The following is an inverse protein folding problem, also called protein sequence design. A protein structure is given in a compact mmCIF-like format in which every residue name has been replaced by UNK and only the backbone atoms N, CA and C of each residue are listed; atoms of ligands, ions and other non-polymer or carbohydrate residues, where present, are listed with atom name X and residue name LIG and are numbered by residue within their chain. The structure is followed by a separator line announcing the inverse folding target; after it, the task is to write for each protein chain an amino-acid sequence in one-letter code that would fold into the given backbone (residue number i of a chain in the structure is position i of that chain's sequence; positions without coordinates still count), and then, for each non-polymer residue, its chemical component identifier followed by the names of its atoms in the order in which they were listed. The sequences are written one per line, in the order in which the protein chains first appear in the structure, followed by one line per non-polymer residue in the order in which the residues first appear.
data_IF_676364289719
#
_entry.id   IF_676364289719
#
_cell.length_a   1.000
_cell.length_b   1.000
_cell.length_c   1.000
_cell.angle_alpha   90.00
_cell.angle_beta   90.00
_cell.angle_gamma   90.00
#
_symmetry.space_group_name_H-M   'P 1'
#
loop_
_entity.id
_entity.type
_entity.pdbx_description
1 polymer ?
#
# COMPACT_ATOMS: atom_id res chain seq x y z
N UNK A 1 8.69 4.25 -29.39
CA UNK A 1 9.80 4.12 -28.06
C UNK A 1 10.38 2.31 -27.99
N UNK A 2 11.42 2.87 -27.07
CA UNK A 2 13.04 1.57 -26.88
C UNK A 2 11.88 -0.25 -26.41
N UNK A 3 11.93 -0.71 -26.60
CA UNK A 3 11.43 -2.20 -26.30
C UNK A 3 12.02 -1.91 -24.88
N UNK A 4 11.75 -2.92 -23.56
CA UNK A 4 12.40 -2.47 -22.32
C UNK A 4 11.98 -3.96 -21.56
N UNK A 5 12.83 -4.39 -21.10
CA UNK A 5 12.76 -5.67 -20.72
C UNK A 5 12.63 -5.56 -19.02
N UNK A 6 11.39 -6.02 -18.82
CA UNK A 6 10.76 -5.43 -17.11
C UNK A 6 11.51 -6.96 -16.09
N UNK A 7 12.27 -6.66 -15.63
CA UNK A 7 12.53 -7.72 -14.43
C UNK A 7 12.54 -7.52 -12.82
N UNK A 8 11.29 -6.39 -12.62
CA UNK A 8 10.84 -6.47 -11.48
C UNK A 8 9.10 -5.73 -11.28
N UNK A 9 8.45 -6.24 -10.93
CA UNK A 9 7.16 -5.62 -11.07
C UNK A 9 6.78 -5.20 -9.59
N UNK A 10 6.72 -4.39 -9.18
CA UNK A 10 5.87 -3.72 -8.48
C UNK A 10 4.68 -3.35 -8.26
N UNK A 11 3.47 -3.36 -7.33
CA UNK A 11 1.98 -2.90 -7.46
C UNK A 11 1.34 -1.88 -6.42
N UNK A 12 0.74 -1.13 -6.01
CA UNK A 12 -0.14 -0.90 -5.00
C UNK A 12 -1.33 -2.18 -4.95
N UNK A 13 -1.74 -2.47 -4.07
CA UNK A 13 -3.32 -3.69 -3.65
C UNK A 13 -4.26 -2.82 -3.94
N UNK A 14 -5.02 -2.11 -3.35
CA UNK A 14 -6.54 -1.57 -3.13
C UNK A 14 -6.68 -0.84 -4.55
N UNK A 15 -7.84 -1.00 -5.17
CA UNK A 15 -7.88 -0.11 -6.49
C UNK A 15 -6.93 -0.57 -7.67
N UNK A 16 -5.81 -0.95 -7.29
CA UNK A 16 -5.02 -1.91 -8.50
C UNK A 16 -5.07 -3.25 -8.62
N UNK A 17 -4.17 -3.97 -7.90
CA UNK A 17 -4.99 -5.57 -7.95
C UNK A 17 -6.25 -5.83 -7.30
N UNK A 18 -6.97 -5.09 -6.41
CA UNK A 18 -8.41 -5.49 -5.96
C UNK A 18 -9.46 -4.78 -6.01
N UNK A 19 -10.18 -4.51 -6.75
CA UNK A 19 -11.76 -3.44 -6.88
C UNK A 19 -11.76 -2.69 -5.67
N UNK A 20 -11.27 -1.07 -5.60
CA UNK A 20 -12.14 -0.85 -4.25
C UNK A 20 -13.42 -0.32 -4.64
N UNK A 21 -14.82 -0.96 -4.18
CA UNK A 21 -15.99 -0.32 -4.64
C UNK A 21 -16.18 1.02 -3.58
N UNK A 22 -16.44 1.73 -4.13
CA UNK A 22 -16.56 3.06 -3.44
C UNK A 22 -17.82 3.21 -2.23
N UNK A 23 -18.23 2.09 -2.14
CA UNK A 23 -19.60 2.18 -1.33
C UNK A 23 -19.29 0.92 -0.58
N UNK A 24 -19.27 0.30 0.63
CA UNK A 24 -19.13 -0.37 1.26
C UNK A 24 -20.64 -0.48 1.79
N UNK A 25 -21.59 -1.42 1.21
CA UNK A 25 -22.86 -1.10 1.57
C UNK A 25 -23.91 -2.08 0.77
N UNK A 26 -23.06 -1.93 -0.68
CA UNK A 26 -23.88 -2.85 -1.72
C UNK A 26 -24.36 -4.30 -1.59
N UNK A 27 -23.76 -4.82 -0.51
CA UNK A 27 -24.47 -6.48 -0.76
C UNK A 27 -23.50 -7.36 -1.54
N UNK A 28 -22.63 -6.56 -2.07
CA UNK A 28 -21.45 -7.40 -2.89
C UNK A 28 -20.02 -6.66 -2.12
N UNK A 29 -19.92 -6.94 -1.27
CA UNK A 29 -18.72 -7.04 -0.60
C UNK A 29 -17.35 -7.37 -1.42
N UNK A 30 -17.28 -7.00 -2.37
CA UNK A 30 -15.33 -7.82 -2.88
C UNK A 30 -14.64 -8.03 -1.19
N UNK A 31 -14.53 -9.25 -1.34
CA UNK A 31 -13.73 -9.79 0.00
C UNK A 31 -12.42 -8.87 0.58
N UNK A 32 -12.20 -7.80 -0.32
CA UNK A 32 -10.72 -7.92 -0.57
C UNK A 32 -9.56 -8.49 -1.21
N UNK A 33 -10.40 -9.42 -2.06
CA UNK A 33 -9.72 -10.23 -2.42
C UNK A 33 -9.47 -10.19 -4.26
N UNK A 34 -8.06 -10.22 -4.43
CA UNK A 34 -7.58 -10.08 -6.00
C UNK A 34 -8.60 -11.15 -7.27
N UNK A 35 -9.23 -10.97 -7.74
CA UNK A 35 -9.90 -11.29 -8.69
C UNK A 35 -8.43 -13.02 -9.55
N UNK A 36 -9.31 -14.05 -8.82
CA UNK A 36 -8.75 -15.32 -9.44
C UNK A 36 -8.19 -14.94 -11.13
N UNK A 37 -8.31 -14.43 -11.92
CA UNK A 37 -7.57 -14.46 -13.12
C UNK A 37 -6.48 -13.78 -12.90
N UNK A 38 -6.19 -12.41 -12.31
CA UNK A 38 -5.12 -11.92 -12.14
C UNK A 38 -4.58 -12.34 -11.40
N UNK A 39 -5.22 -12.73 -10.26
CA UNK A 39 -4.15 -13.49 -8.85
C UNK A 39 -3.17 -14.72 -9.90
N UNK A 40 -3.62 -15.75 -10.80
CA UNK A 40 -3.07 -16.94 -11.31
C UNK A 40 -2.01 -16.09 -12.28
N UNK A 41 -1.86 -15.32 -13.11
CA UNK A 41 -1.04 -14.11 -13.80
C UNK A 41 0.10 -13.86 -12.33
N UNK A 42 -0.43 -13.01 -11.53
CA UNK A 42 0.45 -12.76 -10.72
C UNK A 42 1.82 -14.30 -10.13
N UNK A 43 0.81 -15.01 -9.67
CA UNK A 43 1.55 -16.16 -9.15
C UNK A 43 2.07 -16.67 -10.23
N UNK A 44 2.18 -16.64 -11.47
CA UNK A 44 3.42 -17.09 -12.66
C UNK A 44 4.17 -16.27 -13.21
N UNK A 45 3.99 -14.63 -12.74
CA UNK A 45 5.06 -14.05 -12.87
C UNK A 45 5.24 -13.89 -11.84
N UNK A 46 5.27 -14.04 -10.69
CA UNK A 46 6.25 -14.36 -9.47
C UNK A 46 6.95 -15.76 -9.41
N UNK A 47 7.08 -16.56 -10.09
CA UNK A 47 7.93 -17.36 -10.29
C UNK A 47 9.46 -17.07 -11.31
N UNK A 48 9.08 -16.35 -12.14
CA UNK A 48 10.22 -15.71 -12.81
C UNK A 48 10.92 -14.31 -12.74
N UNK A 49 10.06 -13.31 -12.20
CA UNK A 49 10.39 -12.30 -11.81
C UNK A 49 10.16 -11.72 -10.56
N UNK A 50 10.58 -11.04 -9.95
CA UNK A 50 10.39 -10.63 -8.35
C UNK A 50 8.87 -9.66 -8.78
N UNK A 51 7.74 -10.07 -8.12
CA UNK A 51 6.34 -9.27 -7.48
C UNK A 51 6.78 -8.85 -6.16
N UNK A 52 6.13 -7.49 -6.27
CA UNK A 52 6.36 -6.68 -4.72
C UNK A 52 5.37 -5.76 -4.75
N UNK A 53 4.71 -5.73 -3.39
CA UNK A 53 3.34 -5.40 -3.28
C UNK A 53 3.71 -4.30 -2.22
N UNK A 54 3.07 -2.94 -2.74
CA UNK A 54 3.61 -1.67 -1.85
C UNK A 54 1.81 -1.05 -1.46
N UNK A 55 1.39 -1.06 -0.26
CA UNK A 55 0.22 -0.97 -0.09
C UNK A 55 0.23 0.24 1.52
N UNK A 56 -0.79 0.47 1.67
CA UNK A 56 -1.19 1.58 3.08
C UNK A 56 -1.40 0.42 3.77
N UNK A 57 -2.12 -0.64 3.58
CA UNK A 57 -2.67 -2.01 4.14
C UNK A 57 -1.64 -2.61 5.41
N UNK A 58 -1.52 -3.07 6.47
CA UNK A 58 -1.10 -4.69 7.73
C UNK A 58 -0.47 -5.45 7.03
N UNK A 59 0.45 -6.27 7.54
CA UNK A 59 0.60 -7.32 6.95
C UNK A 59 -0.21 -8.24 7.10
N UNK A 60 -1.31 -8.62 8.45
CA UNK A 60 -2.10 -9.24 8.37
C UNK A 60 -2.92 -9.56 7.38
N UNK A 61 -3.93 -8.25 6.74
CA UNK A 61 -4.42 -7.98 5.05
C UNK A 61 -3.65 -8.93 4.22
N UNK A 62 -2.45 -8.40 4.19
CA UNK A 62 -1.89 -8.48 2.80
C UNK A 62 -1.24 -10.04 2.96
N UNK A 63 -0.83 -10.38 3.97
CA UNK A 63 -0.16 -11.96 3.91
C UNK A 63 -1.59 -12.93 3.20
N UNK A 64 -2.74 -13.00 3.69
CA UNK A 64 -3.54 -13.82 2.82
C UNK A 64 -3.77 -13.37 1.99
N UNK A 65 -3.95 -12.25 1.23
CA UNK A 65 -4.53 -12.05 -0.03
C UNK A 65 -3.31 -12.13 -0.93
N UNK A 66 -1.72 -12.04 -1.18
CA UNK A 66 -1.16 -12.09 -1.81
C UNK A 66 0.51 -12.60 -1.10
N UNK A 67 -0.05 -13.64 -0.56
CA UNK A 67 1.34 -15.21 -0.73
C UNK A 67 2.24 -15.27 -1.80
N UNK A 68 1.62 -14.85 -3.01
CA UNK A 68 2.50 -14.75 -3.82
C UNK A 68 3.55 -13.58 -4.31
N UNK A 69 3.42 -12.54 -3.42
CA UNK A 69 4.59 -11.49 -3.22
C UNK A 69 5.96 -12.11 -2.52
N UNK A 70 6.89 -11.62 -3.49
CA UNK A 70 8.00 -12.06 -2.82
C UNK A 70 8.72 -10.65 -1.32
N UNK A 71 8.50 -9.47 -1.92
CA UNK A 71 7.54 -8.92 -0.72
C UNK A 71 6.76 -8.20 -0.84
N UNK A 72 6.05 -7.86 0.49
CA UNK A 72 5.20 -6.98 0.92
C UNK A 72 5.72 -6.06 1.74
N UNK A 73 5.46 -4.44 1.14
CA UNK A 73 5.99 -3.30 2.30
C UNK A 73 4.23 -2.74 2.40
N UNK A 74 4.63 -3.33 3.57
CA UNK A 74 3.30 -2.67 4.79
C UNK A 74 3.20 -1.53 5.22
N UNK A 75 1.85 -0.97 5.34
CA UNK A 75 2.18 0.51 5.77
C UNK A 75 2.67 1.18 5.39
N UNK A 76 3.11 1.52 3.86
CA UNK A 76 3.34 2.63 3.55
C UNK A 76 5.05 2.11 3.58
N UNK A 77 5.67 0.80 3.73
CA UNK A 77 6.89 0.73 4.07
C UNK A 77 7.58 0.69 5.23
N UNK A 78 6.40 1.17 6.54
CA UNK A 78 6.80 1.17 8.10
C UNK A 78 7.52 -0.49 8.26
N UNK A 79 6.61 -1.46 7.86
CA UNK A 79 7.06 -2.57 8.07
C UNK A 79 7.33 -3.42 6.26
N UNK A 80 8.52 -4.08 6.27
CA UNK A 80 8.62 -4.84 5.31
C UNK A 80 9.17 -6.32 4.98
N UNK A 81 8.42 -7.36 5.06
CA UNK A 81 7.90 -8.32 4.87
C UNK A 81 8.71 -8.90 3.56
N UNK A 82 9.86 -9.53 3.76
CA UNK A 82 10.60 -10.79 2.41
C UNK A 82 10.12 -12.40 2.47
N UNK A 83 9.56 -12.58 1.58
CA UNK A 83 9.02 -14.28 1.42
C UNK A 83 10.83 -14.93 1.16
N UNK A 84 11.05 -15.85 1.34
CA UNK A 84 12.35 -16.49 0.83
C UNK A 84 11.59 -17.69 -0.15
N UNK A 85 11.72 -17.44 -1.33
CA UNK A 85 10.94 -18.17 -2.48
C UNK A 85 12.17 -19.68 -2.39
N UNK A 86 12.78 -19.65 -2.12
CA UNK A 86 13.75 -20.79 -2.27
C UNK A 86 13.28 -21.89 -0.66
N UNK A 87 12.31 -22.01 -0.41
CA UNK A 87 11.07 -22.82 0.78
C UNK A 87 10.41 -22.94 0.26
N UNK A 88 10.07 -22.60 -1.10
CA UNK A 88 8.82 -23.60 -1.29
C UNK A 88 8.21 -24.81 -2.14
N UNK A 89 8.34 -26.00 -1.01
CA UNK A 89 8.36 -27.13 -0.94
C UNK A 89 6.49 -27.15 -1.19
N UNK A 90 5.96 -27.71 -2.03
CA UNK A 90 4.70 -27.64 -2.46
C UNK A 90 3.43 -28.02 -1.07
N UNK A 91 4.41 -28.95 -0.23
CA UNK A 91 3.86 -29.95 0.71
C UNK A 91 4.12 -29.09 2.10
N UNK A 92 4.52 -27.84 2.57
CA UNK A 92 4.55 -27.40 3.98
C UNK A 92 4.28 -26.03 4.14
N UNK A 93 2.62 -25.77 4.09
CA UNK A 93 2.38 -24.36 4.41
C UNK A 93 2.44 -23.32 5.37
N UNK A 94 3.54 -23.71 6.59
CA UNK A 94 3.28 -23.22 8.14
C UNK A 94 4.47 -23.01 8.54
N UNK A 95 5.77 -23.13 7.45
CA UNK A 95 6.80 -22.40 8.21
C UNK A 95 7.41 -21.25 8.15
N UNK A 96 6.63 -20.48 8.99
CA UNK A 96 6.92 -18.84 9.65
C UNK A 96 8.55 -18.55 9.58
N UNK A 97 9.56 -19.29 9.47
CA UNK A 97 11.14 -19.53 9.09
C UNK A 97 11.34 -19.27 7.93
N UNK A 98 10.42 -19.13 7.51
CA UNK A 98 10.94 -18.31 5.63
C UNK A 98 10.34 -16.91 5.48
N UNK A 99 10.05 -16.31 6.63
CA UNK A 99 9.95 -14.68 6.39
C UNK A 99 10.86 -13.98 7.19
N UNK A 100 11.16 -12.73 6.70
CA UNK A 100 11.81 -12.15 7.40
C UNK A 100 11.29 -10.56 7.61
N UNK A 101 11.27 -9.97 8.44
CA UNK A 101 10.39 -8.89 9.32
C UNK A 101 11.20 -7.47 9.59
N UNK A 102 11.41 -6.45 8.91
CA UNK A 102 12.29 -5.43 9.10
C UNK A 102 11.29 -4.16 9.13
N UNK A 103 11.69 -3.31 9.65
CA UNK A 103 11.70 -2.07 10.10
C UNK A 103 12.53 -0.96 9.40
N UNK A 104 12.45 -0.51 8.12
CA UNK A 104 13.16 0.25 7.34
C UNK A 104 13.41 1.66 7.67
N UNK A 105 12.02 2.22 8.14
CA UNK A 105 11.79 3.89 7.91
C UNK A 105 12.58 4.19 9.29
N UNK A 106 12.17 3.35 10.28
CA UNK A 106 12.54 3.56 11.82
C UNK A 106 12.62 2.53 12.31
N UNK A 107 13.50 2.52 13.79
CA UNK A 107 13.46 1.93 14.81
C UNK A 107 12.10 1.07 15.60
N UNK A 108 12.24 -0.18 15.93
CA UNK A 108 10.91 -0.80 16.49
C UNK A 108 10.87 0.44 18.07
N UNK A 109 11.98 0.82 18.67
CA UNK A 109 11.40 1.39 19.99
C UNK A 109 11.36 2.61 19.55
N UNK A 110 11.19 3.90 17.99
CA UNK A 110 10.75 4.62 17.85
C UNK A 110 9.43 4.75 17.56
N UNK A 111 9.07 3.32 17.10
CA UNK A 111 7.64 3.17 16.71
C UNK A 111 6.72 2.56 17.66
N UNK A 112 7.34 2.17 18.97
CA UNK A 112 6.44 1.86 20.20
C UNK A 112 6.37 3.41 20.85
N UNK A 113 6.94 4.26 21.01
CA UNK A 113 7.00 5.98 21.28
C UNK A 113 5.86 5.88 20.58
N UNK A 114 5.70 5.71 19.49
CA UNK A 114 4.67 6.70 18.39
C UNK A 114 3.65 5.68 18.80
N UNK A 115 3.56 4.96 18.65
CA UNK A 115 2.41 3.93 19.19
C UNK A 115 1.06 4.44 20.01
N UNK A 116 2.06 4.63 21.42
CA UNK A 116 1.72 5.33 22.49
C UNK A 116 0.83 6.90 22.11
N UNK A 117 1.17 7.10 21.42
CA UNK A 117 0.93 8.77 20.95
C UNK A 117 -0.48 8.32 20.15
N UNK A 118 -0.32 7.20 18.58
CA UNK A 118 -1.65 6.63 17.63
C UNK A 118 -2.61 6.55 19.10
N UNK A 119 -2.83 6.11 20.01
CA UNK A 119 -3.61 5.07 20.70
C UNK A 119 -3.99 6.31 21.57
N UNK A 120 -3.51 7.05 21.66
CA UNK A 120 -3.89 8.73 22.46
C UNK A 120 -5.33 9.61 21.57
N UNK A 121 -4.52 9.61 20.14
CA UNK A 121 -5.90 9.76 18.95
C UNK A 121 -6.35 8.90 18.65
N UNK A 122 -6.93 7.75 19.18
CA UNK A 122 -7.69 6.72 18.87
C UNK A 122 -8.69 7.51 19.75
N UNK A 123 -8.29 7.42 20.99
CA UNK A 123 -8.76 7.75 22.82
C UNK A 123 -10.02 9.27 22.15
N UNK A 124 -9.25 9.82 21.77
CA UNK A 124 -9.78 11.22 21.54
C UNK A 124 -10.56 11.05 20.07
N UNK A 125 -10.57 10.25 19.20
CA UNK A 125 -11.62 10.17 17.80
C UNK A 125 -12.87 9.11 18.37
N UNK A 126 -13.05 8.10 18.89
CA UNK A 126 -13.22 7.08 19.56
C UNK A 126 -15.08 7.31 19.32
N UNK A 127 -15.21 8.45 19.88
CA UNK A 127 -16.51 9.26 20.36
C UNK A 127 -17.57 9.44 19.19
N UNK A 128 -16.45 9.61 18.00
CA UNK A 128 -16.75 10.53 17.22
C UNK A 128 -17.63 9.33 15.74
N UNK A 129 -18.88 10.08 15.44
CA UNK A 129 -19.71 9.11 15.22
C UNK A 129 -19.83 9.14 13.78
N UNK A 130 -19.54 9.61 13.12
CA UNK A 130 -19.37 9.94 11.51
C UNK A 130 -17.71 9.61 10.56
N UNK A 131 -17.01 9.13 11.52
CA UNK A 131 -15.66 8.71 11.34
C UNK A 131 -16.07 7.16 11.77
N UNK A 132 -14.66 6.39 11.08
CA UNK A 132 -14.42 4.72 11.59
C UNK A 132 -13.24 4.56 11.40
N UNK A 133 -12.71 4.02 12.41
CA UNK A 133 -10.97 4.36 12.86
C UNK A 133 -10.62 2.60 12.41
N UNK A 134 -9.72 2.56 11.12
CA UNK A 134 -9.04 1.51 11.13
C UNK A 134 -7.49 1.48 11.57
N UNK A 135 -7.66 0.71 12.62
CA UNK A 135 -5.90 0.46 13.48
C UNK A 135 -4.91 -0.35 12.59
N UNK A 136 -4.08 -0.09 12.44
CA UNK A 136 -2.84 -0.65 11.85
C UNK A 136 -1.83 -1.07 12.38
N UNK A 137 -1.79 -2.57 12.87
CA UNK A 137 -0.33 -3.10 13.75
C UNK A 137 0.83 -3.53 12.74
N UNK A 138 1.82 -3.66 13.19
CA UNK A 138 2.77 -4.65 13.04
C UNK A 138 2.59 -6.34 13.27
N UNK A 139 3.23 -6.64 12.11
CA UNK A 139 3.09 -8.46 11.96
C UNK A 139 2.72 -8.79 13.14
N UNK A 140 3.29 -8.57 14.48
CA UNK A 140 3.79 -9.38 15.91
C UNK A 140 2.42 -9.12 16.55
N UNK A 141 1.43 -8.00 15.97
CA UNK A 141 0.37 -7.00 16.43
C UNK A 141 0.33 -6.67 18.15
N UNK A 142 1.88 -6.12 17.92
CA UNK A 142 2.85 -5.30 19.43
C UNK A 142 2.30 -4.08 19.22
N UNK A 143 2.74 -3.41 17.85
CA UNK A 143 2.71 -2.09 17.55
C UNK A 143 2.02 -1.42 16.90
N UNK A 144 0.94 -0.19 17.26
CA UNK A 144 -0.02 0.29 16.38
C UNK A 144 1.05 1.39 15.77
N UNK A 145 1.09 1.08 14.33
CA UNK A 145 2.13 1.72 13.45
C UNK A 145 1.09 2.88 12.69
N UNK A 146 0.09 2.67 12.33
CA UNK A 146 -0.88 3.55 11.84
C UNK A 146 -2.08 3.75 11.80
N UNK A 147 -2.63 4.20 11.55
CA UNK A 147 -4.51 4.57 11.31
C UNK A 147 -5.16 5.23 10.17
N UNK A 148 -5.87 4.99 9.74
CA UNK A 148 -7.12 5.08 8.57
C UNK A 148 -7.91 5.81 9.19
N UNK A 149 -8.28 7.25 9.78
CA UNK A 149 -9.55 8.12 9.79
C UNK A 149 -10.90 8.13 8.61
N UNK A 150 -11.81 7.00 7.98
CA UNK A 150 -12.56 6.31 7.42
C UNK A 150 -14.13 7.18 7.50
N UNK A 151 -14.31 8.22 6.62
CA UNK A 151 -15.99 8.68 6.40
C UNK A 151 -16.65 7.66 4.92
N UNK A 152 -15.90 6.87 4.62
CA UNK A 152 -16.89 6.82 2.87
C UNK A 152 -18.26 5.95 3.27
N UNK A 153 -18.53 6.00 4.76
CA UNK A 153 -20.16 5.39 4.73
C UNK A 153 -20.77 6.38 4.76
N UNK A 154 -20.24 7.26 4.50
CA UNK A 154 -21.60 8.73 4.38
C UNK A 154 -22.22 8.96 3.01
N UNK A 155 -23.12 8.21 3.19
CA UNK A 155 -23.79 9.74 1.98
C UNK A 155 -23.26 10.67 0.85
N UNK A 156 -22.74 11.58 1.90
CA UNK A 156 -22.27 12.83 1.71
C UNK A 156 -21.18 13.26 1.72
N UNK A 157 -20.31 12.24 1.86
CA UNK A 157 -18.72 12.14 2.76
C UNK A 157 -17.77 13.22 1.81
N UNK A 158 -18.05 14.16 0.41
CA UNK A 158 -17.75 15.04 0.06
C UNK A 158 -17.84 16.55 0.66
N UNK A 159 -18.95 16.60 1.07
CA UNK A 159 -19.67 17.60 1.95
C UNK A 159 -18.85 17.47 3.52
N UNK A 160 -18.94 16.27 4.26
CA UNK A 160 -18.12 16.16 5.62
C UNK A 160 -16.86 16.18 5.22
N UNK A 161 -16.15 15.72 4.23
CA UNK A 161 -14.48 16.21 3.87
C UNK A 161 -14.34 17.92 3.88
N UNK A 162 -15.32 18.66 3.33
CA UNK A 162 -15.21 20.02 3.18
C UNK A 162 -15.35 20.46 4.37
N UNK A 163 -16.28 20.06 5.04
CA UNK A 163 -16.76 20.82 6.25
C UNK A 163 -16.05 20.19 8.04
N UNK A 164 -15.46 19.13 7.62
CA UNK A 164 -15.42 18.26 9.22
C UNK A 164 -13.63 17.92 8.99
N UNK A 165 -13.07 17.89 7.94
CA UNK A 165 -11.90 16.82 8.00
C UNK A 165 -11.10 18.33 8.41
N UNK A 166 -11.13 19.09 8.50
CA UNK A 166 -10.22 20.13 8.99
C UNK A 166 -9.95 20.42 10.64
N UNK A 167 -11.46 19.86 10.98
CA UNK A 167 -11.12 20.01 12.30
C UNK A 167 -10.98 18.72 13.02
N UNK A 168 -11.20 17.52 12.22
CA UNK A 168 -10.64 16.49 13.10
C UNK A 168 -9.19 16.46 12.56
N UNK A 169 -8.42 16.93 11.57
CA UNK A 169 -6.63 17.13 11.44
C UNK A 169 -6.49 18.11 12.41
N UNK A 170 -7.03 19.32 12.72
CA UNK A 170 -6.59 19.91 13.85
C UNK A 170 -6.59 19.19 15.43
N UNK A 171 -7.35 18.09 15.74
CA UNK A 171 -7.79 17.51 16.95
C UNK A 171 -6.76 16.23 17.08
N UNK A 172 -6.52 15.80 15.81
CA UNK A 172 -5.02 14.74 15.86
C UNK A 172 -3.63 15.98 15.80
N UNK A 173 -3.70 16.68 15.28
CA UNK A 173 -2.56 17.89 15.92
C UNK A 173 -1.97 18.19 17.21
N UNK A 174 -3.27 18.50 17.85
CA UNK A 174 -2.98 18.97 19.04
C UNK A 174 -3.26 17.95 19.75
N UNK A 175 -3.16 16.76 19.74
CA UNK A 175 -2.96 15.60 20.78
C UNK A 175 -1.45 15.17 20.41
N UNK A 176 -1.09 15.11 19.55
CA UNK A 176 0.60 15.28 18.96
C UNK A 176 1.35 16.06 19.28
N UNK A 177 0.58 17.02 19.43
CA UNK A 177 1.70 18.56 20.21
C UNK A 177 1.80 18.35 21.68
N UNK A 178 0.15 17.96 22.23
CA UNK A 178 0.39 18.18 23.80
C UNK A 178 1.17 16.71 23.95
N UNK A 179 1.12 15.31 23.78
CA UNK A 179 2.06 14.51 23.71
C UNK A 179 3.66 14.57 23.55
N UNK A 180 3.94 15.56 22.85
CA UNK A 180 5.70 15.70 22.62
C UNK A 180 6.05 16.70 23.25
N UNK A 181 5.43 17.87 23.99
CA UNK A 181 5.52 18.90 25.31
C UNK A 181 5.63 17.94 26.33
N UNK A 182 5.04 16.91 26.31
CA UNK A 182 5.15 15.70 27.94
C UNK A 182 6.36 14.90 28.00
N UNK A 183 6.86 14.24 26.84
CA UNK A 183 7.77 13.58 26.43
C UNK A 183 8.69 13.97 26.14
N UNK A 184 10.19 12.91 26.27
CA UNK A 184 11.14 13.13 25.32
C UNK A 184 11.03 13.30 23.75
N UNK A 185 11.84 14.19 23.41
CA UNK A 185 11.47 14.06 21.54
C UNK A 185 11.73 12.53 21.02
N UNK A 186 10.81 12.22 20.56
CA UNK A 186 11.13 10.76 19.33
C UNK A 186 11.94 11.88 18.04
N UNK A 187 13.40 10.82 17.56
CA UNK A 187 13.73 11.74 16.83
C UNK A 187 12.87 11.50 15.44
N UNK A 188 11.64 10.83 14.97
CA UNK A 188 10.52 10.48 14.28
C UNK A 188 9.07 10.92 14.88
N UNK A 189 8.05 12.26 14.15
CA UNK A 189 6.70 12.50 14.61
C UNK A 189 6.20 11.69 13.50
N UNK A 190 4.56 11.40 14.11
CA UNK A 190 3.50 11.20 13.80
C UNK A 190 3.31 12.03 12.37
N UNK A 191 3.06 11.54 11.71
CA UNK A 191 2.84 11.95 9.79
C UNK A 191 1.23 11.78 9.81
N UNK A 192 0.53 13.46 9.40
CA UNK A 192 -1.26 13.15 8.94
C UNK A 192 -1.04 13.25 7.03
N UNK A 193 -1.29 12.41 6.74
CA UNK A 193 -1.75 11.81 5.18
C UNK A 193 -3.43 12.30 4.74
N UNK A 194 -3.29 13.52 3.71
CA UNK A 194 -4.14 13.37 3.30
C UNK A 194 -4.82 13.41 1.93
N UNK A 195 -5.67 13.10 1.35
CA UNK A 195 -6.21 12.70 -0.04
C UNK A 195 -7.17 14.40 -0.34
N UNK A 196 -6.67 14.19 -1.95
CA UNK A 196 -7.54 14.89 -2.42
C UNK A 196 -8.81 14.70 -2.82
N UNK A 197 -8.76 13.41 -3.61
CA UNK A 197 -10.18 12.50 -3.90
C UNK A 197 -10.30 11.38 -3.08
N UNK A 198 -10.19 11.34 -2.14
CA UNK A 198 -10.17 10.23 -1.03
C UNK A 198 -11.34 10.34 0.55
N UNK A 199 -12.25 9.44 0.69
CA UNK A 199 -13.16 10.16 1.69
C UNK A 199 -12.23 9.14 2.76
N UNK A 200 -11.40 9.37 3.31
CA UNK A 200 -10.41 9.29 4.60
C UNK A 200 -9.23 10.23 4.40
N UNK A 201 -8.40 10.35 6.20
CA UNK A 201 -7.13 10.82 6.04
C UNK A 201 -6.43 9.72 6.79
N UNK A 202 -5.02 9.84 6.89
CA UNK A 202 -4.07 8.60 7.47
C UNK A 202 -3.11 9.17 8.60
N UNK A 203 -3.12 8.50 9.87
CA UNK A 203 -2.05 8.83 10.31
C UNK A 203 -0.80 7.81 10.26
N UNK A 204 0.44 8.05 10.14
CA UNK A 204 1.31 7.49 10.28
C UNK A 204 2.22 7.43 12.11
N UNK A 205 2.71 6.62 12.34
CA UNK A 205 4.28 6.69 13.55
C UNK A 205 5.02 7.27 12.94
N UNK A 206 5.03 7.51 11.66
CA UNK A 206 6.52 8.41 11.09
C UNK A 206 6.11 8.69 9.57
N UNK A 207 6.77 9.41 9.08
CA UNK A 207 6.67 10.28 7.81
C UNK A 207 6.94 8.95 6.95
N UNK A 208 5.52 8.72 6.24
CA UNK A 208 6.83 7.53 5.06
C UNK A 208 5.51 7.62 3.66
N UNK A 209 5.47 6.94 2.90
CA UNK A 209 5.36 7.11 1.53
C UNK A 209 5.88 6.14 0.68
N UNK A 210 4.48 5.77 -0.61
CA UNK A 210 5.15 4.83 -1.41
C UNK A 210 6.51 4.69 -2.26
N UNK A 211 7.08 6.12 -2.32
CA UNK A 211 8.11 6.49 -2.84
C UNK A 211 9.49 5.79 -1.61
N UNK A 212 9.68 6.26 -0.81
CA UNK A 212 9.90 5.50 0.27
C UNK A 212 10.28 3.88 0.24
N UNK A 213 8.57 3.88 0.56
CA UNK A 213 8.49 2.15 0.28
C UNK A 213 9.37 1.45 -1.03
N UNK A 214 9.07 2.24 -2.05
CA UNK A 214 9.80 2.02 -3.16
C UNK A 214 11.22 1.71 -3.55
N UNK A 215 11.74 2.35 -2.63
CA UNK A 215 13.55 2.65 -2.26
C UNK A 215 13.86 1.29 -1.15
N UNK A 216 13.15 1.33 -0.46
CA UNK A 216 13.21 0.01 0.70
C UNK A 216 13.49 -0.85 0.08
N UNK A 217 12.02 -1.12 -0.82
CA UNK A 217 11.66 -2.77 -1.34
C UNK A 217 13.26 -2.92 -2.29
N UNK A 218 13.36 -1.57 -3.41
CA UNK A 218 14.87 -2.39 -3.74
C UNK A 218 15.88 -2.39 -3.23
N UNK A 219 15.90 -2.43 -2.04
CA UNK A 219 17.26 -2.19 -1.36
C UNK A 219 17.57 -3.60 -0.88
N UNK A 220 16.14 -4.07 -0.94
CA UNK A 220 15.88 -5.55 -0.54
C UNK A 220 16.21 -6.72 -1.38
N UNK A 221 16.06 -6.28 -3.06
CA UNK A 221 16.62 -6.71 -4.01
C UNK A 221 17.74 -7.05 -4.49
N UNK A 222 17.88 -8.58 -4.94
CA UNK A 222 19.01 -9.06 -5.22
C UNK A 222 19.51 -8.08 -6.41
N UNK A 223 21.44 -8.00 -5.97
CA UNK A 223 22.00 -7.25 -6.82
C UNK A 223 21.99 -7.33 -8.88
N UNK A 224 21.88 -8.37 -9.04
CA UNK A 224 21.52 -8.79 -10.31
C UNK A 224 19.50 -8.68 -11.02
N UNK A 225 18.93 -7.90 -9.96
CA UNK A 225 17.18 -7.84 -10.02
C UNK A 225 17.62 -5.97 -10.07
N UNK A 226 18.29 -5.43 -9.59
CA UNK A 226 18.88 -3.55 -9.69
C UNK A 226 18.90 -3.10 -10.55
N UNK A 227 19.72 -3.81 -11.78
CA UNK A 227 20.11 -3.47 -13.02
C UNK A 227 18.97 -3.32 -14.06
N UNK A 228 17.57 -4.01 -14.13
CA UNK A 228 16.74 -4.05 -14.46
C UNK A 228 15.38 -2.83 -14.67
N UNK A 229 14.87 -2.77 -15.51
CA UNK A 229 13.66 -1.60 -15.71
C UNK A 229 12.76 -2.44 -14.75
N UNK A 230 12.25 -1.34 -13.92
CA UNK A 230 10.94 -1.96 -12.21
C UNK A 230 9.66 -1.25 -13.69
N UNK A 231 8.76 -2.44 -13.47
CA UNK A 231 7.15 -1.53 -13.87
C UNK A 231 6.56 -1.47 -12.25
N UNK A 232 5.79 -0.30 -12.37
CA UNK A 232 4.87 0.01 -11.26
C UNK A 232 3.20 0.13 -11.30
N UNK A 233 2.64 -0.57 -11.04
CA UNK A 233 0.91 -0.50 -10.84
C UNK A 233 0.42 0.51 -9.68
N UNK A 234 -0.59 1.57 -10.38
CA UNK A 234 -0.70 1.94 -9.20
C UNK A 234 -2.92 2.58 -9.25
N UNK A 235 -2.95 2.95 -8.49
CA UNK A 235 -4.62 3.93 -9.13
C UNK A 235 -4.49 5.49 -8.57
N UNK A 236 -4.01 5.46 -7.54
CA UNK A 236 -4.42 6.53 -6.92
C UNK A 236 -3.20 7.71 -6.35
N UNK A 237 -3.59 8.88 -6.74
CA UNK A 237 -2.26 10.29 -6.01
C UNK A 237 -1.10 9.74 -5.02
N UNK A 238 -1.73 8.61 -4.15
CA UNK A 238 -0.75 7.78 -3.31
C UNK A 238 0.23 7.39 -4.26
N UNK A 239 -0.32 7.18 -5.42
CA UNK A 239 1.28 6.24 -6.10
C UNK A 239 2.39 6.88 -6.89
N UNK A 240 1.89 8.24 -6.55
CA UNK A 240 2.61 9.72 -7.76
C UNK A 240 4.27 9.28 -7.29
N UNK A 241 4.56 9.20 -6.13
CA UNK A 241 6.14 9.49 -5.70
C UNK A 241 6.98 7.55 -5.97
N UNK A 242 5.89 6.65 -6.42
CA UNK A 242 6.15 5.27 -6.81
C UNK A 242 6.32 5.38 -8.50
N UNK A 243 5.26 6.14 -9.12
CA UNK A 243 5.39 6.33 -10.75
C UNK A 243 6.80 7.42 -11.11
N UNK A 244 6.91 8.45 -10.16
CA UNK A 244 8.64 8.94 -10.66
C UNK A 244 9.57 8.00 -10.73
N UNK A 245 9.19 7.57 -9.46
CA UNK A 245 10.73 6.06 -9.62
C UNK A 245 11.01 5.26 -10.53
N UNK A 246 9.63 4.77 -10.89
CA UNK A 246 9.44 3.58 -12.22
C UNK A 246 10.19 3.85 -13.53
N UNK A 247 10.71 3.09 -14.13
CA UNK A 247 10.86 2.85 -15.28
C UNK A 247 9.77 3.07 -16.43
N UNK A 248 8.63 2.35 -15.71
CA UNK A 248 7.47 2.29 -16.66
C UNK A 248 6.05 2.19 -16.05
N UNK A 249 5.50 3.17 -15.57
CA UNK A 249 4.49 3.45 -15.08
C UNK A 249 3.12 3.78 -15.27
N UNK A 250 2.42 2.48 -15.23
CA UNK A 250 1.00 2.23 -15.46
C UNK A 250 0.10 3.02 -14.56
N UNK A 251 -0.94 3.57 -14.54
CA UNK A 251 -1.79 3.77 -13.88
C UNK A 251 -3.46 2.72 -14.15
N UNK A 252 -4.25 2.35 -13.18
CA UNK A 252 -4.95 1.78 -13.19
C UNK A 252 -5.89 2.23 -13.05
N UNK A 253 -7.34 2.39 -13.87
CA UNK A 253 -8.53 2.97 -13.84
C UNK A 253 -9.45 1.44 -13.36
N UNK A 254 -9.70 2.00 -12.46
CA UNK A 254 -10.96 0.56 -11.77
C UNK A 254 -12.37 1.46 -11.26
N UNK A 255 -12.41 2.07 -11.07
CA UNK A 255 -13.12 3.53 -10.61
C UNK A 255 -13.74 4.63 -11.32
N UNK A 256 -14.81 4.62 -12.42
CA UNK A 256 -15.00 6.10 -13.36
C UNK A 256 -15.49 7.08 -12.49
N UNK A 257 -16.04 7.19 -11.14
CA UNK A 257 -16.61 7.85 -10.32
C UNK A 257 -15.16 8.99 -9.82
N UNK A 258 -13.89 8.14 -9.66
CA UNK A 258 -12.87 9.12 -8.98
C UNK A 258 -11.98 9.39 -10.14
N UNK A 259 -11.11 10.90 -10.42
CA UNK A 259 -10.59 10.95 -11.74
C UNK A 259 -8.94 11.46 -10.84
N UNK A 260 -8.12 10.61 -10.32
CA UNK A 260 -7.12 11.44 -9.81
C UNK A 260 -6.27 11.53 -10.57
N UNK A 261 -4.98 12.63 -9.93
CA UNK A 261 -4.42 13.08 -10.88
C UNK A 261 -2.89 12.09 -11.05
N UNK A 262 -2.73 11.92 -11.79
CA UNK A 262 -1.57 10.44 -11.96
C UNK A 262 -0.29 10.93 -12.66
N UNK A 263 0.69 10.42 -12.14
CA UNK A 263 2.22 11.38 -12.73
C UNK A 263 2.53 9.72 -13.13
N UNK A 264 1.79 8.78 -13.55
CA UNK A 264 2.17 7.58 -14.64
C UNK A 264 2.39 7.81 -16.43
N UNK A 265 3.00 6.98 -16.81
CA UNK A 265 2.84 7.50 -18.11
C UNK A 265 2.20 6.58 -19.27
N UNK A 266 1.43 5.55 -18.25
CA UNK A 266 0.75 4.74 -18.91
C UNK A 266 -0.76 4.80 -18.56
N UNK A 267 -2.04 4.54 -18.69
CA UNK A 267 -3.14 4.37 -18.30
C UNK A 267 -4.12 2.53 -18.92
N UNK A 268 -4.25 2.25 -17.66
CA UNK A 268 -4.90 0.61 -18.03
C UNK A 268 -6.47 0.19 -17.56
N UNK A 269 -7.54 -0.46 -17.71
CA UNK A 269 -8.44 -0.14 -17.38
C UNK A 269 -8.32 -1.62 -16.68
N UNK A 270 -8.75 -1.39 -15.20
CA UNK A 270 -8.38 -2.88 -14.29
C UNK A 270 -8.53 -4.15 -15.16
N UNK A 271 -10.01 -4.14 -16.04
CA UNK A 271 -10.70 -5.11 -16.47
C UNK A 271 -9.40 -5.53 -17.69
N UNK A 272 -8.42 -5.21 -17.96
CA UNK A 272 -7.23 -5.58 -18.95
C UNK A 272 -6.01 -6.13 -18.28
N UNK A 273 -6.02 -5.66 -17.32
CA UNK A 273 -4.97 -5.56 -16.52
C UNK A 273 -4.66 -7.45 -16.61
N UNK A 274 -5.39 -8.57 -16.29
CA UNK A 274 -5.16 -9.92 -16.56
C UNK A 274 -4.39 -10.33 -17.72
N UNK A 275 -5.01 -9.85 -19.11
CA UNK A 275 -4.59 -10.28 -20.44
C UNK A 275 -3.54 -9.28 -20.47
N UNK A 276 -3.05 -7.87 -20.16
CA UNK A 276 -1.67 -7.55 -20.29
C UNK A 276 -0.51 -7.74 -19.50
N UNK A 277 -0.75 -8.52 -18.49
CA UNK A 277 0.20 -9.08 -17.81
C UNK A 277 0.63 -11.01 -18.20
N UNK A 278 -0.59 -11.50 -19.05
CA UNK A 278 -0.22 -12.57 -19.96
C UNK A 278 0.44 -12.78 -20.74
N UNK A 279 0.13 -11.08 -21.49
CA UNK A 279 0.76 -11.11 -22.75
C UNK A 279 2.33 -10.34 -22.48
N UNK A 280 2.29 -9.70 -20.91
CA UNK A 280 3.92 -9.39 -21.02
C UNK A 280 4.63 -10.65 -20.67
N UNK A 281 4.35 -11.58 -19.48
CA UNK A 281 4.80 -12.84 -19.93
C UNK A 281 5.04 -13.49 -21.27
N UNK A 282 4.45 -13.69 -22.06
CA UNK A 282 4.12 -14.71 -23.20
C UNK A 282 5.16 -13.69 -24.43
N UNK A 283 5.42 -12.47 -24.02
CA UNK A 283 6.93 -11.79 -24.43
C UNK A 283 7.95 -11.11 -24.13
N UNK A 284 8.27 -12.69 -22.78
CA UNK A 284 9.07 -13.00 -21.92
C UNK A 284 9.53 -12.00 -21.51
N UNK A 285 8.88 -11.11 -21.01
CA UNK A 285 9.02 -9.33 -20.14
C UNK A 285 9.75 -8.24 -20.92
N UNK A 286 9.41 -8.63 -21.99
CA UNK A 286 9.39 -7.29 -23.31
C UNK A 286 8.14 -5.99 -23.29
N UNK A 287 8.56 -5.02 -22.55
CA UNK A 287 7.38 -4.37 -22.44
C UNK A 287 7.28 -3.40 -23.92
N UNK A 288 6.58 -3.14 -24.62
CA UNK A 288 6.22 -2.51 -25.80
C UNK A 288 4.70 -1.56 -25.44
N UNK A 289 4.07 -0.52 -25.94
CA UNK A 289 3.17 0.18 -26.18
C UNK A 289 2.25 -0.30 -26.46
N UNK A 290 2.24 -1.44 -27.08
CA UNK A 290 1.39 -2.24 -28.13
C UNK A 290 0.71 -3.38 -27.35
N UNK A 291 1.23 -3.26 -26.34
CA UNK A 291 0.59 -4.50 -25.41
C UNK A 291 -0.90 -3.78 -24.02
N UNK A 292 -0.71 -2.49 -24.44
CA UNK A 292 -1.75 -1.85 -23.61
C UNK A 292 -2.90 -1.65 -24.40
#
# INVERSE_FOLDING_TARGET
MGRKQVGVLLSDYDGTLCPTTSVKGDGNDSDGRIPNELKQALVRISKRIPVCIISSKDFTFLHERARFANILSCVLGIETVIHNPHYKNDNEIDKLDCIRYQHLIASSHSLMDNSRLLHSIVKVLQNHKDIMIEEKYDSAKEILIGLTIDYRHLQNWQLFKENKESSIREMIQRTINANLATNSPSKYRPFIQTYSSHPFLDVYGVKCNKGLAFDNVLSQLKQEERGVNIMYLGDSENDNPAFRKSDISIGIHSDTRLNPILDCKYMLDFNQLPLFLRSLMDNDFIFSEDLL
#
